data_IF_525874913669
#
_entry.id   IF_525874913669
#
_cell.length_a   1.000
_cell.length_b   1.000
_cell.length_c   1.000
_cell.angle_alpha   90.00
_cell.angle_beta   90.00
_cell.angle_gamma   90.00
#
_symmetry.space_group_name_H-M   'P 1'
#
loop_
_entity.id
_entity.type
_entity.pdbx_description
1 polymer ?
#
# COMPACT_ATOMS: atom_id res chain seq x y z
N UNK A 1 32.33 2.22 13.91
CA UNK A 1 32.02 1.69 12.53
C UNK A 1 30.15 1.35 12.49
N UNK A 2 29.34 1.98 12.00
CA UNK A 2 27.99 1.67 12.29
C UNK A 2 27.81 1.41 10.51
N UNK A 3 27.42 0.57 10.56
CA UNK A 3 26.99 -0.10 8.56
C UNK A 3 25.77 -0.02 8.99
N UNK A 4 25.53 1.46 8.21
CA UNK A 4 24.28 1.59 8.08
C UNK A 4 23.34 0.51 6.96
N UNK A 5 22.43 -0.14 7.14
CA UNK A 5 21.92 -1.30 7.07
C UNK A 5 20.63 -0.64 5.76
N UNK A 6 20.63 0.24 4.60
CA UNK A 6 19.97 0.71 3.92
C UNK A 6 18.67 -0.44 3.30
N UNK A 7 17.91 0.01 4.40
CA UNK A 7 16.50 -0.97 3.54
C UNK A 7 15.81 -0.37 2.24
N UNK A 8 17.03 -0.72 1.21
CA UNK A 8 16.75 -0.35 -0.01
C UNK A 8 15.93 -1.33 -0.57
N UNK A 9 14.54 -1.36 -1.10
CA UNK A 9 13.87 -2.27 -1.71
C UNK A 9 14.16 -2.38 -3.31
N UNK A 10 15.84 -1.82 -3.63
CA UNK A 10 16.55 -1.83 -4.59
C UNK A 10 16.31 -3.13 -5.55
N UNK A 11 16.39 -4.40 -4.65
CA UNK A 11 16.47 -6.20 -5.26
C UNK A 11 15.67 -6.31 -5.97
N UNK A 12 14.07 -5.53 -6.00
CA UNK A 12 13.04 -6.71 -5.70
C UNK A 12 12.44 -7.88 -4.64
N UNK A 13 13.25 -7.77 -3.52
CA UNK A 13 12.57 -8.54 -2.84
C UNK A 13 11.95 -7.67 -1.62
N UNK A 14 10.91 -8.35 -0.89
CA UNK A 14 10.12 -8.42 -0.18
C UNK A 14 10.19 -8.71 1.22
N UNK A 15 11.61 -9.40 1.49
CA UNK A 15 12.24 -9.50 3.04
C UNK A 15 12.19 -8.57 4.23
N UNK A 16 12.17 -6.90 3.64
CA UNK A 16 11.97 -5.64 4.85
C UNK A 16 10.56 -5.70 5.06
N UNK A 17 9.43 -6.00 3.95
CA UNK A 17 8.33 -5.75 4.24
C UNK A 17 7.78 -6.55 5.72
N UNK A 18 6.71 -5.68 6.28
CA UNK A 18 6.66 -5.73 7.76
C UNK A 18 7.36 -5.76 8.71
N UNK A 19 8.99 -5.18 8.65
CA UNK A 19 9.99 -4.78 10.02
C UNK A 19 9.96 -2.89 9.68
N UNK A 20 9.35 -2.83 8.64
CA UNK A 20 9.57 -1.03 8.49
C UNK A 20 8.70 -0.20 8.41
N UNK A 21 8.49 1.06 8.45
CA UNK A 21 7.55 1.98 7.62
C UNK A 21 7.82 2.75 6.64
N UNK A 22 6.83 2.14 5.37
CA UNK A 22 6.92 2.90 3.76
C UNK A 22 6.37 4.24 3.53
N UNK A 23 6.51 4.55 2.76
CA UNK A 23 6.10 5.82 1.78
C UNK A 23 5.66 5.07 0.92
N UNK A 24 4.28 5.04 0.37
CA UNK A 24 4.04 4.96 -1.32
C UNK A 24 4.07 5.99 -2.14
N UNK A 25 5.28 6.14 -3.02
CA UNK A 25 5.47 6.93 -4.30
C UNK A 25 4.07 6.09 -5.56
N UNK A 26 3.24 7.54 -6.03
CA UNK A 26 2.06 7.35 -6.77
C UNK A 26 2.46 7.82 -8.48
N UNK A 27 2.84 6.53 -9.42
CA UNK A 27 2.88 7.86 -10.92
C UNK A 27 1.95 8.63 -11.32
N UNK A 28 0.79 9.01 -10.41
CA UNK A 28 -0.45 8.99 -10.85
C UNK A 28 -0.38 10.77 -11.71
N UNK A 29 0.60 11.36 -11.24
CA UNK A 29 1.06 12.30 -12.27
C UNK A 29 2.73 12.71 -12.87
N UNK A 30 3.03 12.97 -14.00
CA UNK A 30 4.16 13.21 -14.18
C UNK A 30 4.06 14.26 -14.16
N UNK A 31 5.31 15.61 -13.78
CA UNK A 31 6.94 14.97 -12.93
C UNK A 31 6.70 15.18 -11.58
N UNK A 32 5.85 15.11 -10.78
CA UNK A 32 5.88 15.46 -9.40
C UNK A 32 5.78 13.68 -8.82
N UNK A 33 6.78 14.29 -7.66
CA UNK A 33 7.40 12.61 -6.60
C UNK A 33 6.00 13.08 -5.74
N UNK A 34 4.65 12.37 -6.02
CA UNK A 34 3.71 12.37 -5.42
C UNK A 34 3.16 10.80 -4.45
N UNK A 35 2.95 11.09 -2.86
CA UNK A 35 3.03 10.06 -2.16
C UNK A 35 2.07 9.54 -1.81
N UNK A 36 1.08 8.60 -1.29
CA UNK A 36 0.30 7.95 -0.66
C UNK A 36 -0.28 8.86 0.42
N UNK A 37 -1.21 9.16 0.95
CA UNK A 37 -1.29 10.06 2.49
C UNK A 37 -2.78 9.83 2.79
N UNK A 38 -2.94 9.86 4.19
CA UNK A 38 -4.49 10.51 4.64
C UNK A 38 -4.74 11.90 4.58
N UNK A 39 -5.87 12.64 4.32
CA UNK A 39 -5.94 13.77 4.13
C UNK A 39 -6.35 13.85 5.82
N UNK A 40 -6.41 13.16 6.85
CA UNK A 40 -6.77 13.50 8.27
C UNK A 40 -7.80 14.04 8.23
N UNK A 41 -8.73 14.54 7.54
CA UNK A 41 -10.32 14.93 7.75
C UNK A 41 -11.15 13.85 7.24
N UNK A 42 -11.14 13.05 6.77
CA UNK A 42 -12.19 12.04 6.00
C UNK A 42 -11.23 10.39 6.08
N UNK A 43 -12.04 9.88 5.97
CA UNK A 43 -11.88 8.29 5.63
C UNK A 43 -10.87 8.42 3.90
N UNK A 44 -10.53 9.25 2.85
CA UNK A 44 -10.35 9.73 2.21
C UNK A 44 -8.75 9.30 2.25
N UNK A 45 -7.79 8.74 0.94
CA UNK A 45 -6.86 8.00 0.64
C UNK A 45 -6.73 9.07 -0.20
N UNK A 46 -5.53 9.86 -0.22
CA UNK A 46 -5.05 11.05 -1.89
C UNK A 46 -3.36 10.08 -2.23
N UNK A 47 -3.53 10.47 -2.81
CA UNK A 47 -2.05 10.44 -3.87
C UNK A 47 -1.54 11.66 -4.61
N UNK A 48 -1.39 13.05 -3.74
CA UNK A 48 -1.39 14.68 -4.10
C UNK A 48 -0.07 14.79 -2.86
N UNK A 49 0.88 13.94 -2.21
CA UNK A 49 1.32 14.26 -0.61
C UNK A 49 3.01 14.21 -1.13
N UNK A 50 3.35 14.91 -0.52
CA UNK A 50 4.71 15.53 -0.24
C UNK A 50 6.20 14.60 0.32
N UNK A 51 5.16 13.54 0.88
CA UNK A 51 5.56 12.38 1.83
C UNK A 51 6.59 12.70 3.01
N UNK A 52 5.66 13.65 3.54
CA UNK A 52 5.95 14.35 4.80
C UNK A 52 4.53 13.76 5.59
N UNK A 53 3.49 14.30 5.66
CA UNK A 53 2.78 14.69 6.71
C UNK A 53 1.86 13.40 6.32
N UNK A 54 1.40 12.66 7.37
CA UNK A 54 0.03 11.42 7.24
C UNK A 54 0.83 10.40 5.52
N UNK A 55 2.01 10.62 5.54
CA UNK A 55 2.08 9.60 4.34
C UNK A 55 2.96 8.08 4.63
N UNK A 56 3.22 7.99 5.93
CA UNK A 56 3.66 6.46 6.42
C UNK A 56 2.79 5.10 6.64
N UNK A 57 3.27 4.38 6.02
CA UNK A 57 2.30 3.05 6.31
C UNK A 57 3.14 1.88 6.68
N UNK A 58 2.73 1.02 7.85
CA UNK A 58 3.17 -0.19 8.10
C UNK A 58 2.70 -1.24 6.51
N UNK A 59 3.39 -2.65 6.01
CA UNK A 59 2.93 -3.74 5.69
C UNK A 59 3.06 -4.99 6.04
N UNK A 60 2.06 -5.07 6.47
CA UNK A 60 1.65 -6.66 7.18
C UNK A 60 1.49 -7.22 5.73
N UNK A 61 2.00 -8.46 5.85
CA UNK A 61 2.21 -9.52 4.49
C UNK A 61 2.35 -11.15 4.63
N UNK A 62 1.85 -11.71 3.83
CA UNK A 62 1.93 -13.32 3.72
C UNK A 62 3.64 -13.71 4.18
N UNK A 63 3.59 -14.76 4.26
CA UNK A 63 5.23 -15.19 4.52
C UNK A 63 6.02 -15.66 3.18
N UNK A 64 6.78 -15.12 2.81
CA UNK A 64 7.51 -15.35 1.61
C UNK A 64 7.26 -16.46 0.91
N UNK A 65 6.09 -16.53 0.07
CA UNK A 65 6.64 -17.88 -1.01
C UNK A 65 6.40 -17.49 -2.40
N UNK A 66 6.89 -16.96 -2.67
CA UNK A 66 7.37 -16.95 -4.35
C UNK A 66 6.71 -16.31 -5.04
N UNK A 67 5.62 -16.40 -4.91
CA UNK A 67 4.22 -16.52 -6.44
C UNK A 67 3.06 -15.60 -6.11
N UNK A 68 2.76 -15.00 -5.08
CA UNK A 68 1.82 -14.24 -4.79
C UNK A 68 1.77 -13.52 -2.84
N UNK A 69 2.34 -12.49 -3.07
CA UNK A 69 2.55 -11.54 -1.13
C UNK A 69 1.20 -10.67 -1.67
N UNK A 70 0.16 -11.47 -0.73
CA UNK A 70 -0.86 -10.82 -0.06
C UNK A 70 -0.76 -9.33 1.45
N UNK A 71 -0.77 -8.50 1.19
CA UNK A 71 -0.64 -6.85 1.83
C UNK A 71 -1.91 -6.71 2.19
N UNK A 72 -1.71 -5.68 3.88
CA UNK A 72 -2.28 -5.11 4.48
C UNK A 72 -2.00 -3.72 4.76
N UNK A 73 -2.20 -2.56 4.36
CA UNK A 73 -1.15 -1.30 4.10
C UNK A 73 -2.34 -0.43 5.50
N UNK A 74 -1.55 -0.47 6.95
CA UNK A 74 -2.08 0.15 8.16
C UNK A 74 -1.43 1.64 7.59
N UNK A 75 -2.22 2.63 8.13
CA UNK A 75 -1.59 4.14 7.90
C UNK A 75 -0.59 4.11 9.70
N UNK A 76 0.38 4.69 9.53
CA UNK A 76 1.10 4.22 10.92
C UNK A 76 0.79 5.64 12.11
N UNK A 77 -0.07 6.56 12.04
CA UNK A 77 -0.57 7.25 13.20
C UNK A 77 -2.13 7.23 13.80
N UNK A 78 -2.70 6.60 12.50
CA UNK A 78 -3.83 6.35 13.23
C UNK A 78 -4.29 5.11 13.00
N UNK A 79 -3.17 3.71 12.86
CA UNK A 79 -3.75 2.29 12.89
C UNK A 79 -4.86 1.94 11.94
N UNK A 80 -5.64 3.25 10.64
CA UNK A 80 -6.63 2.39 10.18
C UNK A 80 -5.76 1.84 8.92
N UNK A 81 -6.59 1.00 8.36
CA UNK A 81 -6.24 0.04 6.97
C UNK A 81 -6.55 0.81 5.57
N UNK A 82 -5.68 0.48 4.64
CA UNK A 82 -6.39 0.68 3.76
C UNK A 82 -7.53 -0.14 2.85
N UNK A 83 -8.70 0.03 2.08
CA UNK A 83 -9.79 -0.82 1.91
C UNK A 83 -10.19 0.01 0.76
N UNK A 84 -11.09 -1.44 -0.15
CA UNK A 84 -11.51 -1.32 -0.89
C UNK A 84 -13.32 -0.78 -0.69
N UNK A 85 -13.83 0.37 -0.61
CA UNK A 85 -15.60 0.95 -0.35
C UNK A 85 -15.68 0.29 -1.39
N UNK A 86 -16.81 -1.01 -1.35
CA UNK A 86 -17.95 -1.57 -1.92
C UNK A 86 -18.93 -0.68 -2.28
N UNK A 87 -19.32 0.37 -1.69
CA UNK A 87 -20.32 1.42 -2.36
C UNK A 87 -20.18 2.41 -3.10
N UNK A 88 -18.73 2.75 -3.35
CA UNK A 88 -18.17 3.20 -4.64
C UNK A 88 -17.00 2.92 -5.32
N UNK A 89 -16.56 1.71 -5.29
CA UNK A 89 -15.52 1.38 -5.81
C UNK A 89 -13.98 1.90 -5.51
N UNK A 90 -14.01 2.68 -4.51
CA UNK A 90 -12.88 3.68 -4.22
C UNK A 90 -12.01 3.09 -3.05
N UNK A 91 -10.98 3.52 -3.43
CA UNK A 91 -9.80 2.94 -2.13
C UNK A 91 -10.00 4.42 -1.24
N UNK A 92 -10.40 3.74 -0.05
CA UNK A 92 -10.31 4.46 1.93
C UNK A 92 -9.50 4.22 2.70
N UNK A 93 -9.29 4.67 3.47
CA UNK A 93 -8.74 4.24 4.93
C UNK A 93 -9.53 3.82 5.68
N UNK A 94 -10.10 2.78 6.51
CA UNK A 94 -10.92 2.01 7.45
C UNK A 94 -10.25 1.88 8.95
N UNK A 95 -11.29 1.85 9.76
CA UNK A 95 -10.94 0.96 11.04
C UNK A 95 -11.10 -0.53 10.59
N UNK A 96 -9.86 -1.53 10.85
CA UNK A 96 -9.94 -2.81 10.56
C UNK A 96 -10.83 -3.23 11.48
N UNK A 97 -11.44 -4.15 10.85
CA UNK A 97 -12.58 -5.02 11.45
C UNK A 97 -12.63 -5.61 12.41
N UNK A 98 -10.91 -5.93 12.55
CA UNK A 98 -10.97 -6.59 13.86
C UNK A 98 -9.58 -6.17 14.45
N UNK A 99 -9.00 -6.68 15.86
CA UNK A 99 -7.46 -5.93 15.82
C UNK A 99 -6.62 -6.61 14.64
N UNK A 100 -5.40 -5.60 14.65
CA UNK A 100 -4.51 -5.91 13.23
C UNK A 100 -3.82 -7.05 13.90
N UNK A 101 -3.35 -7.16 15.23
CA UNK A 101 -2.58 -8.34 15.96
C UNK A 101 -3.85 -9.55 15.29
N UNK A 102 -5.11 -10.16 15.32
CA UNK A 102 -5.96 -10.40 15.09
C UNK A 102 -5.91 -11.07 13.02
N UNK A 103 -5.72 -10.11 12.37
CA UNK A 103 -5.59 -10.24 11.49
C UNK A 103 -4.12 -10.78 10.88
N UNK A 104 -3.08 -10.32 11.39
CA UNK A 104 -1.41 -10.90 10.84
C UNK A 104 -1.35 -11.94 12.05
N UNK A 105 -1.76 -12.21 13.53
CA UNK A 105 -1.07 -13.44 13.85
C UNK A 105 -0.74 -14.95 13.28
N UNK A 106 0.10 -14.85 12.69
CA UNK A 106 0.75 -16.71 12.16
C UNK A 106 0.21 -16.78 10.76
N UNK A 107 -0.13 -15.54 10.17
CA UNK A 107 -0.42 -15.30 8.78
C UNK A 107 -1.25 -14.36 8.41
N UNK A 108 -1.59 -14.10 7.39
CA UNK A 108 -2.69 -13.06 7.16
C UNK A 108 -4.15 -13.52 6.58
N UNK A 109 -5.34 -12.80 7.96
CA UNK A 109 -6.88 -13.19 7.59
C UNK A 109 -7.09 -13.16 6.38
N UNK A 110 -8.04 -13.83 6.15
CA UNK A 110 -8.27 -13.79 4.30
C UNK A 110 -9.91 -13.46 4.47
N UNK A 111 -10.58 -13.14 5.56
CA UNK A 111 -12.20 -13.53 5.80
C UNK A 111 -12.37 -11.96 5.56
N UNK A 112 -11.44 -11.26 5.34
CA UNK A 112 -11.76 -9.51 4.82
C UNK A 112 -11.10 -8.56 3.66
N UNK A 113 -11.91 -9.51 2.38
CA UNK A 113 -11.11 -9.15 1.58
C UNK A 113 -10.77 -7.53 0.90
N UNK A 114 -12.16 -6.75 1.44
CA UNK A 114 -11.99 -5.92 1.12
C UNK A 114 -10.70 -4.95 1.65
N UNK A 115 -10.02 -5.18 2.43
CA UNK A 115 -8.84 -4.70 3.40
C UNK A 115 -7.13 -5.53 2.89
N UNK A 116 -7.47 -6.87 1.49
CA UNK A 116 -6.35 -6.96 1.41
C UNK A 116 -6.02 -6.95 -0.54
N UNK A 117 -4.85 -6.91 -0.61
CA UNK A 117 -4.57 -6.82 -2.06
C UNK A 117 -3.53 -7.38 -2.11
N UNK A 118 -3.09 -8.05 -3.17
CA UNK A 118 -2.20 -8.70 -4.05
C UNK A 118 -1.44 -7.74 -4.69
N UNK A 119 0.31 -7.78 -3.76
CA UNK A 119 1.07 -7.52 -4.75
C UNK A 119 1.50 -7.93 -5.80
N UNK A 120 1.29 -6.93 -6.78
CA UNK A 120 2.02 -7.71 -8.44
C UNK A 120 2.85 -6.51 -9.17
N UNK A 121 4.00 -7.33 -8.76
CA UNK A 121 5.22 -6.81 -9.40
C UNK A 121 4.93 -6.27 -11.16
N UNK A 122 4.73 -4.98 -11.23
CA UNK A 122 5.20 -4.43 -12.89
C UNK A 122 5.73 -5.21 -13.81
N UNK A 123 6.67 -5.55 -13.46
CA UNK A 123 7.97 -6.35 -14.07
C UNK A 123 8.87 -7.35 -12.81
N UNK A 124 9.65 -8.50 -12.99
CA UNK A 124 9.67 -8.83 -12.43
C UNK A 124 11.04 -8.67 -11.89
N UNK A 125 11.67 -8.63 -10.51
CA UNK A 125 13.36 -7.89 -9.62
C UNK A 125 13.12 -6.57 -10.08
N UNK A 126 11.76 -5.47 -9.70
CA UNK A 126 11.59 -3.77 -10.45
C UNK A 126 11.04 -3.55 -9.00
N UNK A 127 11.26 -2.16 -8.68
CA UNK A 127 11.18 -1.49 -7.96
C UNK A 127 9.36 -1.20 -7.68
N UNK A 128 8.78 -1.18 -8.93
CA UNK A 128 7.75 -0.83 -9.17
C UNK A 128 6.18 -2.38 -9.07
N UNK A 129 4.98 -1.97 -8.75
CA UNK A 129 4.47 -2.97 -8.59
C UNK A 129 3.02 -2.42 -8.16
N UNK A 130 1.92 -3.26 -8.54
CA UNK A 130 0.13 -3.11 -8.47
C UNK A 130 -0.15 -3.40 -6.98
N UNK A 131 -1.07 -2.57 -6.76
CA UNK A 131 -2.19 -3.51 -5.75
C UNK A 131 -3.15 -3.75 -6.14
N UNK A 132 -3.62 -5.27 -6.51
CA UNK A 132 -4.73 -5.54 -6.76
C UNK A 132 -5.52 -6.01 -5.73
N UNK A 133 -7.05 -5.78 -5.62
CA UNK A 133 -7.91 -6.00 -4.51
C UNK A 133 -8.34 -7.36 -4.63
N UNK A 134 -8.58 -7.93 -3.53
CA UNK A 134 -8.86 -9.43 -3.40
C UNK A 134 -10.24 -9.67 -3.15
N UNK A 135 -11.49 -8.45 -3.24
CA UNK A 135 -12.56 -8.62 -3.60
C UNK A 135 -13.24 -9.44 -4.89
N UNK A 136 -14.39 -10.30 -4.53
CA UNK A 136 -14.77 -10.91 -5.42
C UNK A 136 -15.27 -9.80 -6.63
N UNK A 137 -15.33 -10.65 -8.08
CA UNK A 137 -15.83 -10.00 -9.25
C UNK A 137 -14.55 -9.79 -10.35
N UNK A 138 -14.63 -8.86 -10.88
CA UNK A 138 -13.95 -7.72 -11.95
C UNK A 138 -12.38 -8.05 -11.11
N UNK A 139 -10.86 -7.93 -11.71
CA UNK A 139 -9.80 -7.40 -11.03
C UNK A 139 -10.04 -6.09 -10.73
N UNK A 140 -9.66 -5.54 -9.99
CA UNK A 140 -9.48 -4.11 -9.34
C UNK A 140 -8.10 -4.04 -8.73
N UNK A 141 -7.44 -2.97 -8.91
CA UNK A 141 -6.15 -2.29 -9.00
C UNK A 141 -6.18 -0.44 -8.29
N UNK A 142 -5.54 -0.20 -7.63
CA UNK A 142 -5.63 1.03 -7.05
C UNK A 142 -5.42 1.59 -7.71
N UNK A 143 -5.73 3.09 -8.10
CA UNK A 143 -5.52 4.05 -8.97
C UNK A 143 -5.96 5.36 -8.43
N UNK A 144 -5.08 6.44 -8.88
CA UNK A 144 -5.64 7.89 -8.67
C UNK A 144 -5.92 8.45 -9.53
N UNK A 145 -6.29 9.68 -9.83
CA UNK A 145 -6.45 10.67 -11.03
C UNK A 145 -4.95 11.56 -10.72
N UNK A 146 -4.64 12.51 -11.82
CA UNK A 146 -3.51 13.20 -11.40
C UNK A 146 -3.98 14.31 -10.60
N UNK A 147 -5.11 14.53 -9.54
CA UNK A 147 -5.60 15.54 -8.51
C UNK A 147 -4.85 14.66 -7.16
N UNK A 148 -4.62 13.19 -7.45
CA UNK A 148 -4.12 12.33 -6.29
C UNK A 148 -5.83 11.58 -5.63
N UNK A 149 -7.09 12.18 -6.49
CA UNK A 149 -8.09 11.93 -6.02
C UNK A 149 -8.51 10.10 -6.52
N UNK A 150 -8.45 9.67 -4.92
CA UNK A 150 -9.64 7.77 -5.68
C UNK A 150 -10.06 7.52 -6.69
N UNK A 151 -10.13 6.50 -7.42
CA UNK A 151 -10.88 6.94 -8.91
C UNK A 151 -11.20 4.87 -8.83
N UNK A 152 -12.30 4.85 -9.75
CA UNK A 152 -12.70 3.42 -9.80
C UNK A 152 -11.36 2.67 -10.31
N UNK A 153 -11.42 1.13 -10.06
CA UNK A 153 -10.55 0.51 -9.75
C UNK A 153 -10.23 -0.52 -11.04
N UNK A 154 -11.04 -0.60 -12.54
CA UNK A 154 -10.82 -1.77 -13.45
C UNK A 154 -10.08 -1.47 -14.39
N UNK A 155 -9.76 -0.31 -14.46
CA UNK A 155 -8.34 -0.31 -15.80
C UNK A 155 -6.74 -0.27 -15.37
N UNK A 156 -5.97 -1.12 -15.04
CA UNK A 156 -4.49 -0.59 -14.81
C UNK A 156 -3.71 0.23 -16.28
N UNK A 157 -3.53 1.36 -15.27
CA UNK A 157 -2.95 2.09 -15.95
C UNK A 157 -1.62 3.00 -15.45
N UNK A 158 -0.73 3.67 -16.31
CA UNK A 158 0.64 4.19 -15.21
C UNK A 158 0.18 4.69 -13.88
N UNK A 159 -0.62 5.52 -13.80
CA UNK A 159 -1.42 5.84 -12.36
C UNK A 159 -1.90 4.93 -11.49
N UNK A 160 -1.78 3.66 -11.95
CA UNK A 160 -1.77 2.35 -10.74
C UNK A 160 -0.48 2.02 -9.84
N UNK A 161 0.37 2.34 -10.82
CA UNK A 161 1.86 1.75 -10.16
C UNK A 161 2.51 2.26 -8.72
N UNK A 162 2.62 1.70 -8.15
CA UNK A 162 3.28 2.38 -6.90
C UNK A 162 5.08 1.81 -6.73
N UNK A 163 5.98 2.72 -5.91
CA UNK A 163 7.04 2.48 -5.58
C UNK A 163 6.88 2.32 -3.72
N UNK A 164 7.45 1.48 -2.61
CA UNK A 164 7.49 1.67 -2.10
C UNK A 164 8.95 2.43 -1.47
N UNK A 165 8.78 3.11 -0.50
CA UNK A 165 10.34 3.51 -0.51
C UNK A 165 10.52 3.96 1.55
N UNK A 166 11.38 2.51 2.06
CA UNK A 166 11.40 2.44 3.23
C UNK A 166 12.21 4.04 4.24
N UNK A 167 11.35 4.56 5.06
CA UNK A 167 11.80 5.03 6.11
C UNK A 167 12.52 4.74 7.02
N UNK A 168 13.79 4.95 7.22
CA UNK A 168 14.57 4.65 8.27
C UNK A 168 14.02 4.78 9.70
N UNK A 169 13.67 4.09 10.36
CA UNK A 169 13.10 4.46 11.93
C UNK A 169 14.23 5.30 13.05
N UNK A 170 13.60 6.85 12.68
CA UNK A 170 14.62 7.86 13.60
C UNK A 170 14.46 7.35 15.12
N UNK A 171 14.79 6.41 15.54
CA UNK A 171 14.47 6.22 17.11
C UNK A 171 14.24 7.77 17.88
#
# INVERSE_FOLDING_TARGET
MTTAGSCTVIDGSDSSWGRSTYKLYSTNKDPEDHYLHFDGKSNSLKADGDGMNNAKFKIHKTVDNQEETIVILEHKESGKVMAINTQNDKVTLEDPPVSLSQLTNGGIDMSHPEILFHKKWWRPGREWFYLKSLLDGPDRFVKFENDGTPTGTTDITKASLFRADCVENSS
#
